data_IF_082505740295
#
_entry.id   IF_082505740295
#
_cell.length_a   1.000
_cell.length_b   1.000
_cell.length_c   1.000
_cell.angle_alpha   90.00
_cell.angle_beta   90.00
_cell.angle_gamma   90.00
#
_symmetry.space_group_name_H-M   'P 1'
#
loop_
_entity.id
_entity.type
_entity.pdbx_description
1 polymer ?
#
# COMPACT_ATOMS: atom_id res chain seq x y z
N UNK A 1 -14.54 -3.74 51.86
CA UNK A 1 -14.47 -3.00 50.56
C UNK A 1 -14.34 -3.61 49.78
N UNK A 2 -15.45 -4.13 49.03
CA UNK A 2 -16.16 -5.01 48.02
C UNK A 2 -15.75 -4.93 46.81
N UNK A 3 -14.59 -5.91 46.69
CA UNK A 3 -13.93 -6.58 45.68
C UNK A 3 -15.17 -7.48 44.44
N UNK A 4 -16.11 -6.94 44.37
CA UNK A 4 -17.29 -7.67 43.84
C UNK A 4 -16.78 -6.90 42.01
N UNK A 5 -15.61 -7.62 41.23
CA UNK A 5 -16.21 -7.52 40.00
C UNK A 5 -17.09 -7.93 39.27
N UNK A 6 -17.81 -7.37 38.94
CA UNK A 6 -19.53 -8.24 38.60
C UNK A 6 -19.19 -9.47 37.15
N UNK A 7 -18.12 -8.58 36.60
CA UNK A 7 -17.80 -9.60 35.02
C UNK A 7 -16.85 -10.29 35.95
N UNK A 8 -17.19 -11.61 36.42
CA UNK A 8 -16.30 -12.85 36.76
C UNK A 8 -14.84 -12.90 35.48
N UNK A 9 -14.00 -14.11 35.92
CA UNK A 9 -12.92 -13.85 34.43
C UNK A 9 -13.74 -13.82 33.17
N UNK A 10 -13.17 -13.49 32.61
CA UNK A 10 -13.58 -13.44 30.93
C UNK A 10 -13.54 -15.03 30.58
N UNK A 11 -14.59 -15.14 29.52
CA UNK A 11 -14.74 -16.94 29.32
C UNK A 11 -13.56 -17.47 28.78
N UNK A 12 -12.50 -16.85 27.73
CA UNK A 12 -11.69 -16.83 27.18
C UNK A 12 -10.26 -17.03 28.43
N UNK A 13 -10.16 -16.57 28.93
CA UNK A 13 -9.23 -16.88 30.40
C UNK A 13 -8.11 -17.75 30.50
N UNK A 14 -9.66 -19.24 30.32
CA UNK A 14 -8.66 -20.48 30.47
C UNK A 14 -9.27 -21.00 29.40
N UNK A 15 -9.14 -20.57 27.95
CA UNK A 15 -9.53 -20.85 26.91
C UNK A 15 -8.52 -21.95 26.29
N UNK A 16 -8.45 -23.42 25.41
CA UNK A 16 -7.43 -23.87 24.98
C UNK A 16 -7.28 -22.65 23.67
N UNK A 17 -5.24 -23.31 23.58
CA UNK A 17 -4.88 -22.13 22.71
C UNK A 17 -5.48 -22.09 21.07
N UNK A 18 -6.07 -21.01 20.32
CA UNK A 18 -6.51 -20.63 19.54
C UNK A 18 -5.59 -21.39 18.01
N UNK A 19 -6.46 -22.21 17.52
CA UNK A 19 -5.08 -22.86 15.83
C UNK A 19 -5.11 -21.37 15.08
N UNK A 20 -4.38 -21.89 13.87
CA UNK A 20 -3.60 -20.99 13.07
C UNK A 20 -4.82 -20.53 12.53
N UNK A 21 -4.28 -19.38 12.08
CA UNK A 21 -4.93 -18.62 11.21
C UNK A 21 -5.61 -19.00 10.19
N UNK A 22 -6.98 -19.31 9.40
CA UNK A 22 -7.28 -19.77 8.63
C UNK A 22 -7.38 -19.14 7.29
N UNK A 23 -7.06 -18.07 6.92
CA UNK A 23 -7.77 -16.90 5.94
C UNK A 23 -6.22 -16.24 5.36
N UNK A 24 -5.61 -16.76 4.85
CA UNK A 24 -4.32 -16.47 4.40
C UNK A 24 -4.87 -15.96 2.91
N UNK A 25 -3.68 -14.43 3.28
CA UNK A 25 -3.81 -13.47 1.83
C UNK A 25 -3.17 -13.87 0.63
N UNK A 26 -3.21 -13.94 -0.60
CA UNK A 26 -2.74 -14.36 -1.62
C UNK A 26 -2.28 -13.42 -2.65
N UNK A 27 -1.23 -13.27 -3.22
CA UNK A 27 -1.62 -12.07 -4.41
C UNK A 27 -1.11 -13.13 -5.52
N UNK A 28 -1.49 -14.44 -5.42
CA UNK A 28 -1.58 -15.61 -6.62
C UNK A 28 -3.06 -15.62 -6.68
N UNK A 29 -4.02 -15.00 -8.36
CA UNK A 29 -5.08 -15.13 -8.24
C UNK A 29 -5.90 -16.65 -8.91
N UNK A 30 -4.60 -17.64 -8.30
CA UNK A 30 -5.07 -19.28 -8.62
C UNK A 30 -4.70 -19.57 -7.25
N UNK A 31 -4.29 -19.30 -6.15
CA UNK A 31 -4.50 -19.75 -4.59
C UNK A 31 -4.95 -19.30 -4.18
N UNK A 32 -5.72 -19.51 -3.07
CA UNK A 32 -6.49 -18.92 -1.77
C UNK A 32 -7.66 -18.58 -1.96
N UNK A 33 -8.00 -17.51 -1.25
CA UNK A 33 -10.00 -16.98 -1.74
C UNK A 33 -9.55 -16.78 -3.02
N UNK A 34 -10.85 -16.51 -3.41
CA UNK A 34 -11.58 -15.86 -4.72
C UNK A 34 -11.50 -14.72 -4.58
N UNK A 35 -10.89 -13.59 -5.52
CA UNK A 35 -11.03 -12.16 -5.64
C UNK A 35 -12.74 -11.78 -5.84
N UNK A 36 -12.57 -10.68 -4.17
CA UNK A 36 -13.96 -9.95 -4.46
C UNK A 36 -14.41 -9.37 -5.58
N UNK A 37 -15.94 -9.54 -6.05
CA UNK A 37 -16.39 -9.24 -7.17
C UNK A 37 -15.91 -7.73 -7.16
N UNK A 38 -16.24 -7.11 -6.16
CA UNK A 38 -15.99 -5.78 -6.35
C UNK A 38 -14.37 -5.08 -6.53
N UNK A 39 -13.32 -5.82 -6.47
CA UNK A 39 -12.07 -5.79 -6.86
C UNK A 39 -11.54 -5.88 -8.45
N UNK A 40 -12.49 -6.51 -9.17
CA UNK A 40 -12.58 -6.66 -10.68
C UNK A 40 -11.87 -6.22 -11.70
N UNK A 41 -12.18 -4.29 -10.97
CA UNK A 41 -10.91 -3.28 -11.34
C UNK A 41 -9.98 -2.95 -11.55
N UNK A 42 -9.10 -3.70 -10.47
CA UNK A 42 -7.77 -3.91 -9.61
C UNK A 42 -7.44 -5.12 -9.87
N UNK A 43 -7.92 -5.99 -10.89
CA UNK A 43 -7.57 -7.58 -11.31
C UNK A 43 -5.58 -7.42 -11.62
N UNK A 44 -5.49 -6.38 -12.39
CA UNK A 44 -4.46 -6.75 -13.09
C UNK A 44 -2.83 -6.01 -12.17
N UNK A 45 -3.69 -5.63 -11.06
CA UNK A 45 -2.39 -5.26 -9.75
C UNK A 45 -2.02 -6.23 -8.95
N UNK A 46 -2.89 -7.14 -8.92
CA UNK A 46 -2.69 -8.82 -7.76
C UNK A 46 -1.62 -9.06 -8.11
N UNK A 47 -0.44 -9.17 -7.50
CA UNK A 47 0.77 -9.70 -7.52
C UNK A 47 1.83 -9.21 -6.62
N UNK A 48 2.97 -9.76 -6.92
CA UNK A 48 4.43 -9.62 -6.64
C UNK A 48 5.20 -8.85 -7.70
N UNK A 49 5.79 -7.73 -7.39
CA UNK A 49 6.60 -7.18 -8.33
C UNK A 49 7.72 -6.72 -7.69
N UNK A 50 8.70 -6.26 -8.98
CA UNK A 50 10.22 -6.43 -8.03
C UNK A 50 10.71 -5.53 -9.66
N UNK A 51 11.38 -4.62 -9.49
CA UNK A 51 11.98 -3.57 -10.19
C UNK A 51 13.08 -2.18 -10.04
N UNK A 52 13.19 -1.23 -10.20
CA UNK A 52 13.96 -0.29 -10.19
C UNK A 52 13.28 1.15 -10.27
N UNK A 53 13.77 2.31 -10.13
CA UNK A 53 12.91 3.36 -9.90
C UNK A 53 14.09 4.85 -9.46
N UNK A 54 13.42 6.06 -9.65
CA UNK A 54 14.44 6.71 -9.17
C UNK A 54 13.65 8.06 -8.68
N UNK A 55 14.67 8.39 -7.58
CA UNK A 55 13.88 9.47 -6.64
C UNK A 55 14.22 10.28 -6.42
N UNK A 56 13.69 11.68 -5.79
CA UNK A 56 14.61 12.70 -6.14
C UNK A 56 14.27 14.05 -4.74
N UNK A 57 13.16 14.69 -4.27
CA UNK A 57 12.69 15.18 -3.80
C UNK A 57 12.40 14.49 -2.83
N UNK A 58 12.84 15.03 -1.51
CA UNK A 58 13.49 16.24 -1.45
C UNK A 58 14.49 15.63 -0.20
N UNK A 59 15.29 14.85 -1.39
CA UNK A 59 16.86 14.55 -1.86
C UNK A 59 17.45 15.76 -1.88
N UNK A 60 18.78 16.08 -1.93
CA UNK A 60 19.35 17.21 -2.79
C UNK A 60 19.69 17.22 -4.26
N UNK A 61 19.71 15.47 -3.97
CA UNK A 61 20.43 14.69 -5.36
C UNK A 61 19.42 13.52 -5.70
N UNK A 62 19.75 12.97 -7.15
CA UNK A 62 18.87 12.41 -7.87
C UNK A 62 19.42 10.72 -7.40
N UNK A 63 18.44 9.52 -6.48
CA UNK A 63 18.91 8.61 -6.09
C UNK A 63 18.37 7.73 -7.30
N UNK A 64 18.95 6.34 -7.26
CA UNK A 64 18.54 5.13 -8.25
C UNK A 64 17.83 4.04 -6.37
N UNK A 65 16.94 3.73 -6.62
CA UNK A 65 16.46 2.28 -5.57
C UNK A 65 16.00 1.22 -6.46
N UNK A 66 16.20 -0.12 -6.00
CA UNK A 66 15.10 -0.99 -6.43
C UNK A 66 14.03 -1.11 -5.28
N UNK A 67 12.75 -1.93 -5.95
CA UNK A 67 11.45 -1.93 -4.93
C UNK A 67 10.93 -3.30 -5.30
N UNK A 68 10.57 -3.97 -4.20
CA UNK A 68 9.51 -4.51 -4.10
C UNK A 68 8.44 -4.27 -3.70
N UNK A 69 6.89 -4.61 -4.43
CA UNK A 69 5.93 -4.46 -3.66
C UNK A 69 5.01 -5.58 -4.06
N UNK A 70 4.00 -5.60 -3.18
CA UNK A 70 2.99 -6.69 -2.54
C UNK A 70 1.92 -6.25 -3.15
N UNK A 71 0.87 -6.75 -3.51
CA UNK A 71 -0.51 -6.30 -3.83
C UNK A 71 -1.43 -7.73 -3.44
N UNK A 72 -1.95 -7.97 -2.62
CA UNK A 72 -2.50 -9.12 -1.81
C UNK A 72 -4.04 -9.00 -1.61
N UNK A 73 -4.85 -10.13 -1.57
CA UNK A 73 -5.97 -10.29 -1.00
C UNK A 73 -6.11 -11.38 0.09
N UNK A 74 -7.60 -11.33 0.76
CA UNK A 74 -8.08 -12.52 1.34
C UNK A 74 -9.70 -13.29 1.02
N UNK A 75 -10.03 -11.97 -0.17
CA UNK A 75 -11.05 -12.29 -0.85
C UNK A 75 -12.21 -11.33 -0.20
N UNK A 76 -12.31 -10.45 0.93
CA UNK A 76 -13.09 -9.64 1.12
C UNK A 76 -12.67 -8.37 -0.20
N UNK A 77 -13.30 -7.29 0.41
CA UNK A 77 -12.99 -6.00 -0.83
C UNK A 77 -12.31 -5.36 -0.29
N UNK A 78 -11.22 -5.69 -0.11
CA UNK A 78 -10.05 -4.54 -0.37
C UNK A 78 -9.07 -5.48 -0.71
N UNK A 79 -7.60 -4.52 -1.14
CA UNK A 79 -6.59 -5.36 -1.12
C UNK A 79 -5.49 -4.77 -0.34
N UNK A 80 -4.41 -5.57 -0.10
CA UNK A 80 -3.45 -5.03 0.57
C UNK A 80 -2.15 -4.65 -0.12
N UNK A 81 -1.95 -3.45 0.26
CA UNK A 81 -0.30 -3.27 -0.16
C UNK A 81 0.79 -3.34 0.67
N UNK A 82 1.90 -3.73 0.09
CA UNK A 82 3.21 -3.67 0.84
C UNK A 82 4.10 -3.23 0.15
N UNK A 83 5.01 -2.23 0.76
CA UNK A 83 6.42 -1.95 -0.04
C UNK A 83 7.55 -1.91 0.60
N UNK A 84 8.44 -2.23 0.05
CA UNK A 84 9.72 -2.21 0.21
C UNK A 84 10.70 -1.49 -0.25
N UNK A 85 11.87 -0.77 -0.25
CA UNK A 85 12.96 0.04 -1.49
C UNK A 85 14.04 -0.26 -0.61
N UNK A 86 15.20 -0.34 -1.45
CA UNK A 86 16.61 0.02 -1.14
C UNK A 86 17.46 0.71 -1.93
N UNK A 87 18.06 1.25 -1.48
CA UNK A 87 19.18 2.72 -2.51
C UNK A 87 19.99 1.70 -3.01
N UNK A 88 20.24 2.38 -4.63
CA UNK A 88 21.49 1.22 -5.29
C UNK A 88 22.55 2.22 -5.29
N UNK A 89 23.96 1.82 -5.67
CA UNK A 89 24.74 2.55 -6.50
C UNK A 89 24.66 2.98 -7.88
N UNK A 90 25.83 3.26 -8.40
CA UNK A 90 25.36 3.19 -10.01
C UNK A 90 25.88 2.21 -10.77
N UNK A 91 26.86 0.78 -9.99
CA UNK A 91 26.87 -0.16 -10.64
C UNK A 91 25.45 -1.11 -9.87
N UNK A 92 24.69 -0.50 -9.69
CA UNK A 92 23.17 -1.19 -9.32
C UNK A 92 23.40 -2.00 -8.30
N UNK A 93 24.55 -1.90 -7.59
CA UNK A 93 24.72 -3.02 -5.97
C UNK A 93 23.75 -2.39 -4.73
N UNK A 94 22.93 -3.00 -3.98
CA UNK A 94 22.02 -2.45 -2.79
C UNK A 94 23.56 -2.23 -2.03
N UNK A 95 23.11 -0.46 -1.32
CA UNK A 95 23.89 0.40 -0.34
C UNK A 95 23.27 0.12 0.53
N UNK A 96 21.82 -0.17 1.03
CA UNK A 96 21.25 0.41 1.88
C UNK A 96 19.58 -0.06 1.91
N UNK A 97 18.76 -0.27 3.30
CA UNK A 97 16.96 0.29 3.33
C UNK A 97 16.63 1.19 2.75
N UNK A 98 15.92 1.96 2.51
CA UNK A 98 15.12 2.69 2.33
C UNK A 98 14.11 2.78 2.62
N UNK A 99 13.12 3.09 1.67
CA UNK A 99 11.76 3.43 2.18
C UNK A 99 10.56 2.48 2.43
N UNK A 100 10.00 1.99 3.13
CA UNK A 100 9.23 0.87 3.61
C UNK A 100 7.72 1.54 4.10
N UNK A 101 6.28 0.79 3.25
CA UNK A 101 5.34 1.54 3.36
C UNK A 101 4.09 0.50 3.71
N UNK A 102 2.97 0.18 3.93
CA UNK A 102 1.89 -0.98 4.11
C UNK A 102 0.60 -0.62 4.14
N UNK A 103 -0.23 -0.20 3.51
CA UNK A 103 -1.45 0.01 3.64
C UNK A 103 -2.86 -1.22 2.79
N UNK A 104 -3.91 -0.37 2.66
CA UNK A 104 -4.94 -0.84 2.17
C UNK A 104 -5.37 -0.03 1.11
N UNK A 105 -6.07 -0.76 0.01
CA UNK A 105 -6.71 -0.15 -1.10
C UNK A 105 -8.49 -0.86 -1.01
N UNK A 106 -8.96 0.63 -1.48
CA UNK A 106 -10.77 -0.16 -1.12
C UNK A 106 -11.17 0.18 -2.45
N UNK A 107 -12.21 -0.42 -3.22
CA UNK A 107 -13.36 0.52 -4.04
C UNK A 107 -14.60 1.13 -3.08
N UNK A 108 -15.03 1.92 -3.84
CA UNK A 108 -16.40 2.50 -3.02
C UNK A 108 -17.20 1.68 -3.81
N UNK A 109 -18.20 1.52 -2.59
CA UNK A 109 -19.61 0.93 -3.37
C UNK A 109 -20.50 1.63 -3.25
N UNK A 110 -21.16 1.71 -4.33
CA UNK A 110 -22.85 1.94 -4.50
C UNK A 110 -23.50 0.90 -4.40
N UNK A 111 -24.53 0.88 -3.45
CA UNK A 111 -25.29 -0.20 -3.59
C UNK A 111 -24.56 -1.67 -3.51
N UNK A 112 -23.77 -1.94 -3.05
CA UNK A 112 -22.97 -3.41 -2.75
C UNK A 112 -22.54 -3.26 -4.01
N UNK A 113 -22.21 -2.24 -5.33
CA UNK A 113 -21.44 -2.55 -6.29
C UNK A 113 -20.12 -1.82 -6.38
N UNK A 114 -19.05 -2.05 -7.01
CA UNK A 114 -18.09 -1.02 -6.97
C UNK A 114 -18.36 0.21 -8.44
N UNK A 115 -17.95 1.25 -7.50
CA UNK A 115 -17.68 2.09 -8.63
C UNK A 115 -16.66 2.25 -8.82
N UNK A 116 -15.79 3.63 -10.13
CA UNK A 116 -15.02 3.80 -10.26
C UNK A 116 -13.84 4.36 -9.03
N UNK A 117 -14.39 4.85 -7.82
CA UNK A 117 -13.35 5.47 -7.12
C UNK A 117 -13.23 4.41 -5.79
N UNK A 118 -12.05 5.17 -5.82
CA UNK A 118 -10.90 4.06 -4.93
C UNK A 118 -10.59 4.87 -4.02
N UNK A 119 -10.04 3.89 -2.55
CA UNK A 119 -9.65 4.52 -1.24
C UNK A 119 -8.94 3.96 -0.90
N UNK A 120 -7.60 4.66 -0.31
CA UNK A 120 -6.36 3.59 0.25
C UNK A 120 -5.95 4.19 1.53
N UNK A 121 -5.58 3.79 2.57
CA UNK A 121 -4.70 4.19 3.41
C UNK A 121 -3.84 3.25 3.34
N UNK A 122 -2.40 4.35 3.66
CA UNK A 122 -1.30 3.66 3.93
C UNK A 122 -0.24 4.47 5.09
N UNK A 123 0.62 3.73 5.80
CA UNK A 123 1.70 4.21 6.38
C UNK A 123 2.92 3.68 6.41
N UNK A 124 3.70 4.41 7.27
CA UNK A 124 5.51 4.57 7.00
C UNK A 124 5.83 4.16 8.18
N UNK A 125 7.13 3.88 8.64
CA UNK A 125 7.40 3.91 9.82
C UNK A 125 8.32 5.31 10.23
N UNK A 126 8.41 6.16 9.14
CA UNK A 126 8.62 7.28 9.52
C UNK A 126 7.45 8.13 10.28
N UNK A 127 6.74 7.40 10.51
CA UNK A 127 5.31 7.90 11.65
C UNK A 127 4.44 8.42 10.75
N UNK A 128 4.39 8.57 9.57
CA UNK A 128 3.10 9.01 8.44
C UNK A 128 1.84 8.07 8.22
N UNK A 129 0.91 8.79 8.27
CA UNK A 129 -0.48 8.20 7.95
C UNK A 129 -1.14 8.58 7.14
N UNK A 130 -1.45 8.02 6.02
CA UNK A 130 -2.13 9.19 4.29
C UNK A 130 -3.12 7.97 3.97
N UNK A 131 -4.14 8.96 3.72
CA UNK A 131 -5.54 8.58 3.14
C UNK A 131 -5.53 9.20 1.64
N UNK A 132 -5.71 8.28 0.64
CA UNK A 132 -5.84 8.41 -0.10
C UNK A 132 -7.39 8.48 -0.83
N UNK A 133 -8.01 9.48 -1.82
CA UNK A 133 -8.88 9.05 -2.41
C UNK A 133 -8.37 9.41 -4.05
N UNK A 134 -9.20 8.64 -5.08
CA UNK A 134 -8.84 8.26 -6.18
C UNK A 134 -9.34 7.90 -7.38
N UNK A 135 -9.23 7.62 -8.55
CA UNK A 135 -10.27 6.20 -9.39
C UNK A 135 -9.17 5.30 -10.01
N UNK A 136 -10.43 4.65 -10.61
CA UNK A 136 -9.73 3.52 -10.96
C UNK A 136 -9.74 3.75 -12.79
N UNK A 137 -9.16 3.86 -13.89
CA UNK A 137 -9.18 4.50 -14.73
C UNK A 137 -9.10 3.32 -16.08
N UNK A 138 -10.09 2.72 -16.61
CA UNK A 138 -10.60 1.08 -17.18
C UNK A 138 -9.67 0.24 -15.98
N UNK A 139 -8.81 -1.15 -16.73
CA UNK A 139 -8.44 -2.05 -16.05
C UNK A 139 -7.22 -1.71 -15.93
N UNK A 140 -6.49 -0.86 -15.78
CA UNK A 140 -4.81 -0.69 -16.38
C UNK A 140 -4.49 0.31 -14.91
N UNK A 141 -4.74 1.54 -14.75
CA UNK A 141 -4.44 2.70 -14.10
C UNK A 141 -5.51 2.66 -12.74
N UNK A 142 -4.36 3.43 -12.01
CA UNK A 142 -5.15 3.95 -11.01
C UNK A 142 -4.87 5.21 -10.47
N UNK A 143 -5.42 6.20 -10.30
CA UNK A 143 -4.47 8.03 -9.64
C UNK A 143 -5.34 8.04 -8.48
N UNK A 144 -4.43 9.13 -7.89
CA UNK A 144 -4.97 9.08 -6.28
C UNK A 144 -4.00 9.89 -5.47
N UNK A 145 -5.15 11.22 -4.75
CA UNK A 145 -3.95 12.51 -4.19
C UNK A 145 -5.27 12.41 -3.04
N UNK A 146 -3.87 12.31 -1.76
CA UNK A 146 -4.17 12.54 -0.36
C UNK A 146 -5.29 13.57 0.07
N UNK A 147 -6.22 13.22 0.62
CA UNK A 147 -7.22 13.99 0.89
C UNK A 147 -6.80 14.77 2.54
N UNK A 148 -6.47 13.47 3.24
CA UNK A 148 -5.87 13.19 4.55
C UNK A 148 -4.66 13.15 5.06
N UNK A 149 -3.24 13.55 5.58
CA UNK A 149 -2.20 13.19 5.78
C UNK A 149 -2.17 13.41 7.63
N UNK A 150 -1.70 12.76 8.19
CA UNK A 150 -1.48 12.63 9.83
C UNK A 150 0.02 11.90 10.23
N UNK A 151 0.49 13.09 10.62
CA UNK A 151 2.02 12.01 11.37
C UNK A 151 1.94 12.09 12.92
N UNK A 152 2.83 11.53 13.39
CA UNK A 152 3.03 11.28 14.94
C UNK A 152 4.47 12.45 14.95
N UNK A 153 4.23 13.26 16.60
CA UNK A 153 5.33 14.47 16.90
C UNK A 153 6.86 14.24 16.07
N UNK A 154 7.53 13.45 15.90
CA UNK A 154 8.49 13.11 15.65
C UNK A 154 8.17 12.70 14.06
N UNK A 155 7.33 12.48 13.63
CA UNK A 155 7.01 11.98 11.88
C UNK A 155 7.39 12.73 11.18
N UNK A 156 7.50 12.75 9.39
CA UNK A 156 7.17 13.24 8.64
C UNK A 156 6.56 14.45 8.04
N UNK A 157 6.59 15.91 8.28
CA UNK A 157 5.40 16.77 7.92
C UNK A 157 5.00 16.63 6.86
N UNK A 158 5.22 15.43 6.09
CA UNK A 158 3.98 15.34 4.38
C UNK A 158 2.95 15.99 4.55
N UNK A 159 2.41 17.11 3.46
CA UNK A 159 1.45 17.91 3.40
C UNK A 159 0.56 17.75 2.27
N UNK A 160 0.73 16.62 1.78
CA UNK A 160 0.35 16.58 0.67
C UNK A 160 0.60 14.91 -0.22
N UNK A 161 0.22 14.59 -1.11
CA UNK A 161 0.93 13.34 -1.77
C UNK A 161 0.20 13.04 -3.36
N UNK A 162 0.36 12.85 -4.84
CA UNK A 162 -0.43 12.33 -5.69
C UNK A 162 0.22 11.27 -6.21
N UNK A 163 -0.31 10.18 -6.55
CA UNK A 163 0.03 8.40 -7.00
C UNK A 163 0.01 8.05 -8.23
N UNK A 164 0.56 7.89 -9.32
CA UNK A 164 -0.15 7.29 -10.36
C UNK A 164 0.43 6.22 -10.68
N UNK A 165 -0.76 5.09 -11.05
CA UNK A 165 -0.36 3.16 -10.92
C UNK A 165 -0.36 2.97 -12.24
N UNK A 166 -0.04 2.33 -13.10
CA UNK A 166 -0.07 2.11 -14.50
C UNK A 166 0.13 0.37 -14.32
N UNK A 167 -0.57 -0.75 -15.01
CA UNK A 167 -0.35 -1.86 -16.04
C UNK A 167 -0.01 -1.63 -17.41
N UNK A 168 1.59 -1.27 -17.48
CA UNK A 168 2.21 -1.47 -19.11
C UNK A 168 2.88 -2.57 -19.49
N UNK A 169 2.43 -3.43 -20.47
CA UNK A 169 3.73 -4.35 -21.01
C UNK A 169 3.83 -5.55 -19.72
N UNK A 170 2.40 -5.47 -19.02
CA UNK A 170 2.66 -6.51 -17.84
C UNK A 170 3.66 -6.17 -16.85
N UNK A 171 4.10 -4.84 -16.41
CA UNK A 171 4.94 -4.15 -15.32
C UNK A 171 3.78 -3.37 -15.35
N UNK A 172 3.97 -2.80 -13.80
CA UNK A 172 3.47 -2.13 -12.56
C UNK A 172 4.51 -0.67 -12.95
N UNK A 173 3.74 0.23 -14.12
CA UNK A 173 4.36 1.52 -13.51
C UNK A 173 3.92 2.33 -12.27
N UNK A 174 4.73 3.31 -11.52
CA UNK A 174 4.11 4.44 -10.81
C UNK A 174 4.92 5.76 -10.85
N UNK A 175 4.32 6.85 -10.80
CA UNK A 175 4.61 7.94 -10.31
C UNK A 175 4.17 8.53 -8.89
N UNK A 176 5.31 9.18 -8.33
CA UNK A 176 4.86 9.65 -6.80
C UNK A 176 4.87 10.86 -6.58
N UNK A 177 4.65 11.68 -6.65
CA UNK A 177 4.81 12.98 -6.14
C UNK A 177 4.63 13.74 -5.00
N UNK A 178 5.22 14.28 -4.37
CA UNK A 178 4.47 14.88 -2.41
C UNK A 178 5.17 16.10 -2.56
N UNK A 179 4.50 16.80 -1.43
CA UNK A 179 4.23 17.94 -0.75
C UNK A 179 4.87 18.05 0.62
N UNK A 180 6.04 19.01 0.86
CA UNK A 180 6.68 18.43 2.52
C UNK A 180 6.18 20.13 3.19
N UNK A 181 5.51 20.56 4.07
CA UNK A 181 5.62 22.31 4.18
C UNK A 181 4.99 22.47 3.45
N UNK A 182 5.50 23.92 2.75
CA UNK A 182 4.81 24.51 1.36
C UNK A 182 5.06 24.47 0.29
N UNK A 183 6.15 23.50 -0.02
CA UNK A 183 6.54 22.94 -1.29
C UNK A 183 5.97 23.02 -2.32
N UNK A 184 4.69 22.86 -2.33
CA UNK A 184 3.74 22.20 -3.92
C UNK A 184 4.31 20.66 -3.40
N UNK A 185 3.17 20.04 -4.29
CA UNK A 185 3.61 18.49 -5.08
C UNK A 185 4.96 18.60 -5.79
N UNK A 186 6.02 18.29 -5.60
CA UNK A 186 7.27 17.58 -6.79
C UNK A 186 7.18 16.38 -6.77
N UNK A 187 8.02 16.05 -8.00
CA UNK A 187 8.44 14.56 -7.91
C UNK A 187 9.46 13.61 -6.87
N UNK A 188 8.65 13.00 -6.60
CA UNK A 188 9.49 11.77 -5.67
C UNK A 188 9.96 11.05 -5.81
N UNK A 189 9.16 9.69 -6.38
CA UNK A 189 9.74 8.86 -6.73
C UNK A 189 8.55 8.71 -8.26
N UNK A 190 9.52 7.57 -8.78
CA UNK A 190 9.04 7.11 -9.64
C UNK A 190 9.58 5.07 -10.61
N UNK A 191 8.99 4.35 -11.03
CA UNK A 191 9.61 2.70 -11.08
C UNK A 191 8.79 2.09 -11.97
N UNK A 192 9.41 1.11 -12.72
CA UNK A 192 8.89 0.39 -13.41
C UNK A 192 9.12 -1.03 -12.56
N UNK A 193 8.48 -1.89 -12.43
CA UNK A 193 8.40 -3.24 -11.36
C UNK A 193 7.68 -4.23 -12.56
N UNK A 194 8.73 -5.20 -12.45
CA UNK A 194 8.46 -6.64 -13.49
C UNK A 194 7.54 -7.31 -12.45
N UNK A 195 6.28 -8.18 -12.80
CA UNK A 195 5.37 -9.21 -11.92
C UNK A 195 6.80 -10.60 -11.74
N UNK A 196 6.85 -10.77 -10.71
CA UNK A 196 7.65 -12.00 -10.38
C UNK A 196 7.09 -13.05 -9.46
N UNK A 197 5.61 -12.80 -9.36
CA UNK A 197 4.38 -14.11 -8.85
C UNK A 197 3.48 -13.64 -8.90
N UNK A 198 2.54 -14.72 -9.20
CA UNK A 198 1.10 -14.19 -9.25
C UNK A 198 0.39 -14.56 -10.89
#
# INVERSE_FOLDING_TARGET
MSDDNPLGPPPWLNAPPVEPYPYEDTHDLRKGADLHPALLGLLPFVGLWRGRGQGGFPADDDYNFAQEVRISHDGRPFLRFESRSWLLDDDSKPIGEWSLESGFWRPVLDQGRATDEMEATIITPEGTAELYLGKAIGTTRLEMAADAIAYTPSGRKLTGAHRLFGIVEGALLYAHEVAIADSGLRPHMSARLLRIGG
#
